data_IF_841791757758
#
_entry.id   IF_841791757758
#
_cell.length_a   1.000
_cell.length_b   1.000
_cell.length_c   1.000
_cell.angle_alpha   90.00
_cell.angle_beta   90.00
_cell.angle_gamma   90.00
#
_symmetry.space_group_name_H-M   'P 1'
#
loop_
_entity.id
_entity.type
_entity.pdbx_description
1 polymer ?
#
# COMPACT_ATOMS: atom_id res chain seq x y z
N UNK A 1 -66.89 26.35 -61.81
CA UNK A 1 -66.46 28.18 -61.68
C UNK A 1 -65.20 28.12 -61.08
N UNK A 2 -64.19 28.41 -61.51
CA UNK A 2 -62.59 28.52 -60.86
C UNK A 2 -62.02 27.18 -60.56
N UNK A 3 -61.00 27.20 -61.18
CA UNK A 3 -59.72 26.50 -61.61
C UNK A 3 -58.53 27.22 -60.56
N UNK A 4 -57.31 27.02 -60.97
CA UNK A 4 -56.77 26.29 -59.56
C UNK A 4 -55.61 27.14 -58.69
N UNK A 5 -54.92 26.58 -57.59
CA UNK A 5 -53.45 26.96 -57.34
C UNK A 5 -52.81 26.26 -56.02
N UNK A 6 -51.65 25.75 -56.79
CA UNK A 6 -50.28 24.98 -56.33
C UNK A 6 -50.00 26.72 -55.47
N UNK A 7 -49.58 25.67 -54.34
CA UNK A 7 -47.43 26.58 -54.05
C UNK A 7 -46.91 25.69 -53.17
N UNK A 8 -46.05 24.97 -53.52
CA UNK A 8 -44.93 24.63 -52.70
C UNK A 8 -44.08 25.79 -52.87
N UNK A 9 -43.28 25.66 -51.52
CA UNK A 9 -42.22 26.79 -51.35
C UNK A 9 -41.08 25.78 -50.71
N UNK A 10 -40.15 26.59 -50.70
CA UNK A 10 -38.42 25.38 -50.79
C UNK A 10 -37.83 25.93 -49.28
N UNK A 11 -37.15 24.48 -49.38
CA UNK A 11 -35.64 24.63 -48.83
C UNK A 11 -35.07 26.09 -48.19
N UNK A 12 -34.71 25.76 -46.34
CA UNK A 12 -33.95 26.64 -46.12
C UNK A 12 -32.94 25.96 -44.81
N UNK A 13 -31.51 25.25 -45.33
CA UNK A 13 -30.76 24.58 -44.81
C UNK A 13 -29.88 25.37 -43.72
N UNK A 14 -29.99 24.56 -42.76
CA UNK A 14 -28.64 24.38 -41.95
C UNK A 14 -28.77 23.23 -40.45
N UNK A 15 -27.87 22.24 -41.18
CA UNK A 15 -26.59 22.13 -40.93
C UNK A 15 -26.16 21.73 -39.40
N UNK A 16 -25.59 20.52 -39.62
CA UNK A 16 -24.67 20.09 -38.53
C UNK A 16 -24.21 19.63 -37.26
N UNK A 17 -24.77 18.54 -36.68
CA UNK A 17 -23.67 18.04 -35.49
C UNK A 17 -24.62 16.66 -35.27
N UNK A 18 -23.35 15.84 -35.63
CA UNK A 18 -23.77 14.57 -35.48
C UNK A 18 -21.96 14.79 -34.70
N UNK A 19 -22.75 13.89 -33.29
CA UNK A 19 -21.48 13.42 -32.71
C UNK A 19 -22.32 12.29 -31.88
N UNK A 20 -21.81 10.65 -32.53
CA UNK A 20 -21.30 9.95 -32.12
C UNK A 20 -20.80 9.76 -30.62
N UNK A 21 -21.45 9.73 -29.68
CA UNK A 21 -20.95 8.74 -28.34
C UNK A 21 -21.25 8.02 -27.92
N UNK A 22 -20.44 6.97 -27.62
CA UNK A 22 -20.80 5.54 -28.14
C UNK A 22 -20.81 4.96 -26.53
N UNK A 23 -21.84 4.13 -26.69
CA UNK A 23 -21.92 3.32 -25.50
C UNK A 23 -21.32 2.46 -24.58
N UNK A 24 -20.22 3.28 -23.64
CA UNK A 24 -19.33 2.71 -23.17
C UNK A 24 -20.08 1.34 -22.15
N UNK A 25 -20.00 0.78 -22.38
CA UNK A 25 -20.03 -1.00 -21.55
C UNK A 25 -19.59 -0.44 -20.25
N UNK A 26 -20.16 0.04 -19.48
CA UNK A 26 -19.86 0.06 -17.81
C UNK A 26 -19.25 -0.93 -17.25
N UNK A 27 -18.25 -1.61 -17.64
CA UNK A 27 -17.48 -2.47 -16.93
C UNK A 27 -17.73 -2.27 -14.97
N UNK A 28 -18.41 -2.70 -14.48
CA UNK A 28 -18.71 -2.72 -13.37
C UNK A 28 -17.32 -3.54 -12.56
N UNK A 29 -16.54 -3.20 -12.90
CA UNK A 29 -15.18 -3.13 -12.02
C UNK A 29 -15.73 -3.78 -10.64
N UNK A 30 -15.85 -4.91 -9.67
CA UNK A 30 -15.91 -5.22 -8.77
C UNK A 30 -14.82 -5.24 -8.18
N UNK A 31 -15.09 -3.93 -7.67
CA UNK A 31 -13.90 -3.51 -6.38
C UNK A 31 -13.54 -4.91 -5.43
N UNK A 32 -12.75 -5.24 -5.58
CA UNK A 32 -12.02 -6.41 -4.73
C UNK A 32 -12.10 -5.18 -3.37
N UNK A 33 -12.30 -4.73 -2.59
CA UNK A 33 -11.86 -4.27 -1.25
C UNK A 33 -11.90 -5.03 -0.54
N UNK A 34 -10.65 -5.47 -0.05
CA UNK A 34 -10.09 -6.18 1.53
C UNK A 34 -10.27 -5.27 2.06
N UNK A 35 -11.59 -5.13 3.03
CA UNK A 35 -11.71 -4.72 4.57
C UNK A 35 -11.42 -6.34 5.09
N UNK A 36 -10.25 -6.66 5.78
CA UNK A 36 -10.77 -7.92 6.20
C UNK A 36 -11.53 -8.03 7.12
N UNK A 37 -12.33 -8.14 6.60
CA UNK A 37 -13.60 -9.10 7.53
C UNK A 37 -15.02 -9.82 6.39
N UNK A 38 -14.83 -10.81 5.97
CA UNK A 38 -15.81 -11.76 5.13
C UNK A 38 -15.15 -12.89 5.44
N UNK A 39 -15.26 -13.87 6.30
CA UNK A 39 -14.94 -15.42 6.58
C UNK A 39 -15.95 -15.88 5.72
N UNK A 40 -15.57 -16.51 4.61
CA UNK A 40 -15.83 -17.10 3.04
C UNK A 40 -14.49 -18.39 3.07
N UNK A 41 -14.83 -19.35 3.33
CA UNK A 41 -13.56 -20.93 2.66
C UNK A 41 -14.50 -20.39 1.39
N UNK A 42 -13.78 -20.06 -0.02
CA UNK A 42 -13.56 -20.20 -1.00
C UNK A 42 -13.13 -19.00 -1.94
N UNK A 43 -12.11 -19.31 -2.95
CA UNK A 43 -10.95 -18.33 -3.31
C UNK A 43 -12.03 -17.92 -4.38
N UNK A 44 -12.88 -16.34 -4.92
CA UNK A 44 -13.35 -16.12 -6.41
C UNK A 44 -12.50 -15.15 -6.89
N UNK A 45 -11.81 -15.60 -8.08
CA UNK A 45 -11.96 -14.27 -9.18
C UNK A 45 -10.41 -14.66 -10.34
N UNK A 46 -9.07 -15.57 -9.98
CA UNK A 46 -8.20 -15.35 -10.38
C UNK A 46 -7.27 -16.70 -10.64
N UNK A 47 -6.72 -17.96 -11.13
CA UNK A 47 -6.13 -18.44 -11.01
C UNK A 47 -4.48 -18.12 -10.33
N UNK A 48 -4.13 -16.92 -10.18
CA UNK A 48 -3.33 -16.25 -9.40
C UNK A 48 -3.26 -15.65 -8.56
N UNK A 49 -2.45 -16.26 -7.35
CA UNK A 49 -2.26 -15.86 -6.15
C UNK A 49 -1.95 -13.91 -6.08
N UNK A 50 -2.68 -13.03 -5.75
CA UNK A 50 -2.18 -11.94 -5.64
C UNK A 50 -1.69 -11.36 -4.25
N UNK A 51 0.00 -11.51 -4.28
CA UNK A 51 0.75 -11.31 -2.85
C UNK A 51 1.90 -9.69 -2.77
N UNK A 52 1.95 -9.30 -1.73
CA UNK A 52 2.95 -8.33 -1.42
C UNK A 52 4.22 -9.02 -0.23
N UNK A 53 5.31 -9.13 -0.71
CA UNK A 53 6.40 -9.29 -0.08
C UNK A 53 7.35 -8.83 0.37
N UNK A 54 8.06 -9.21 1.67
CA UNK A 54 9.15 -8.41 2.09
C UNK A 54 10.04 -9.21 2.03
N UNK A 55 11.53 -8.68 1.29
CA UNK A 55 13.04 -9.29 1.56
C UNK A 55 13.36 -8.79 2.68
N UNK A 56 13.65 -9.88 3.59
CA UNK A 56 14.63 -9.44 4.89
C UNK A 56 15.94 -9.13 4.87
N UNK A 57 16.42 -8.89 5.85
CA UNK A 57 18.23 -8.87 5.62
C UNK A 57 19.12 -9.67 5.07
N UNK A 58 18.68 -10.92 5.23
CA UNK A 58 19.45 -11.76 4.83
C UNK A 58 19.20 -12.05 3.04
N UNK A 59 18.45 -11.74 2.55
CA UNK A 59 17.62 -11.33 1.20
C UNK A 59 16.51 -13.16 1.00
N UNK A 60 16.27 -12.92 2.14
CA UNK A 60 14.86 -13.96 2.34
C UNK A 60 13.75 -13.37 1.64
N UNK A 61 13.10 -13.91 1.58
CA UNK A 61 11.22 -13.75 1.08
C UNK A 61 10.66 -14.18 2.11
N UNK A 62 9.55 -12.98 2.49
CA UNK A 62 8.35 -12.73 3.79
C UNK A 62 7.90 -12.94 3.39
N UNK A 63 6.61 -13.51 3.68
CA UNK A 63 5.26 -13.45 3.10
C UNK A 63 4.63 -12.84 4.72
N UNK A 64 3.79 -12.35 4.84
CA UNK A 64 3.42 -11.56 5.86
C UNK A 64 1.94 -12.13 6.15
N UNK A 65 1.30 -13.09 5.16
CA UNK A 65 -0.02 -13.57 5.29
C UNK A 65 -0.70 -13.78 6.28
N UNK A 66 -0.22 -13.81 7.45
CA UNK A 66 -0.84 -14.72 8.72
C UNK A 66 -1.29 -13.37 9.72
N UNK A 67 -2.48 -13.62 10.79
CA UNK A 67 -2.86 -12.02 11.38
C UNK A 67 -1.63 -12.33 12.45
N UNK A 68 -0.64 -12.74 12.75
CA UNK A 68 0.43 -12.56 13.33
C UNK A 68 1.53 -11.51 13.10
N UNK A 69 1.39 -10.97 11.64
CA UNK A 69 2.29 -10.69 10.79
C UNK A 69 3.96 -11.08 10.43
N UNK A 70 4.66 -10.35 10.24
CA UNK A 70 6.51 -10.96 10.82
C UNK A 70 6.97 -10.10 11.56
N UNK A 71 7.67 -10.61 12.39
CA UNK A 71 8.91 -9.75 13.17
C UNK A 71 9.70 -9.32 12.79
N UNK A 72 9.95 -8.13 12.33
CA UNK A 72 11.20 -7.68 11.84
C UNK A 72 12.49 -6.75 12.73
N UNK A 73 13.44 -7.73 13.21
CA UNK A 73 14.55 -7.17 13.61
C UNK A 73 15.01 -5.86 13.29
N UNK A 74 14.84 -4.83 14.11
CA UNK A 74 15.18 -3.35 14.18
C UNK A 74 16.80 -3.18 14.94
N UNK A 75 17.96 -3.61 13.73
CA UNK A 75 18.94 -3.01 14.71
C UNK A 75 19.49 -1.81 15.57
N UNK A 76 20.15 -2.07 16.65
CA UNK A 76 20.31 -0.89 17.84
C UNK A 76 18.74 -0.55 18.45
N UNK A 77 17.57 -0.84 17.70
CA UNK A 77 16.40 -0.92 18.94
C UNK A 77 16.37 -0.85 20.52
N UNK A 78 16.91 -1.17 20.76
CA UNK A 78 17.81 -2.06 21.98
C UNK A 78 18.61 -0.99 22.59
N UNK A 79 18.93 0.46 22.09
CA UNK A 79 19.93 1.01 22.22
C UNK A 79 19.37 2.54 21.92
N UNK A 80 18.08 2.09 21.34
CA UNK A 80 17.45 3.83 20.80
C UNK A 80 17.15 4.64 22.57
N UNK A 81 17.28 5.56 22.79
CA UNK A 81 17.43 6.40 23.35
C UNK A 81 16.75 7.96 23.06
N UNK A 82 16.22 8.54 24.53
CA UNK A 82 15.13 10.03 24.03
C UNK A 82 16.58 11.15 23.23
N UNK A 83 15.83 11.59 22.02
CA UNK A 83 16.38 12.85 21.41
C UNK A 83 17.25 11.49 20.59
N UNK A 84 17.36 10.47 20.05
CA UNK A 84 18.16 9.51 18.97
C UNK A 84 16.62 9.13 18.03
N UNK A 85 17.18 8.78 16.99
CA UNK A 85 16.41 8.23 15.76
C UNK A 85 17.37 6.59 15.57
N UNK A 86 17.10 5.64 14.82
CA UNK A 86 17.01 4.37 14.39
C UNK A 86 16.32 4.24 12.81
N UNK A 87 17.82 4.01 11.76
CA UNK A 87 16.67 4.01 10.53
C UNK A 87 16.84 2.28 10.58
N UNK A 88 15.97 2.24 9.44
CA UNK A 88 16.06 0.63 8.87
C UNK A 88 15.43 0.34 7.33
N UNK A 89 15.76 -0.63 6.94
CA UNK A 89 15.45 -0.62 5.28
C UNK A 89 15.01 -1.65 5.38
N UNK A 90 13.72 -1.83 4.54
CA UNK A 90 12.91 -2.93 4.04
C UNK A 90 12.75 -3.00 2.36
N UNK A 91 13.21 -4.15 1.53
CA UNK A 91 12.41 -4.19 0.35
C UNK A 91 11.20 -4.85 -0.05
N UNK A 92 10.43 -4.10 -0.61
CA UNK A 92 8.89 -4.50 -0.65
C UNK A 92 8.95 -4.82 -1.85
N UNK A 93 7.75 -5.91 -2.58
CA UNK A 93 7.74 -6.20 -3.87
C UNK A 93 6.68 -7.00 -4.08
N UNK A 94 5.98 -6.76 -5.09
CA UNK A 94 4.86 -7.65 -5.91
C UNK A 94 5.22 -8.90 -6.12
N UNK A 95 4.59 -9.74 -5.44
CA UNK A 95 4.92 -11.24 -5.91
C UNK A 95 4.03 -11.75 -7.08
N UNK A 96 3.10 -11.18 -7.27
CA UNK A 96 1.93 -11.40 -7.92
C UNK A 96 2.75 -11.55 -9.59
N UNK A 97 2.24 -12.61 -9.98
CA UNK A 97 3.30 -12.56 -11.70
C UNK A 97 2.79 -11.53 -12.98
N UNK A 98 1.50 -11.06 -13.19
CA UNK A 98 1.02 -10.59 -13.41
C UNK A 98 0.14 -9.22 -14.06
N UNK A 99 -0.31 -9.02 -12.68
CA UNK A 99 -0.74 -7.52 -11.87
C UNK A 99 -0.14 -6.94 -11.30
N UNK A 100 -0.10 -5.81 -11.47
CA UNK A 100 0.54 -4.21 -10.60
C UNK A 100 -0.74 -4.44 -9.37
N UNK A 101 0.45 -3.75 -8.44
CA UNK A 101 -0.22 -3.66 -7.39
C UNK A 101 0.22 -2.09 -6.66
N UNK A 102 -1.43 -1.25 -6.37
CA UNK A 102 -1.16 0.00 -5.92
C UNK A 102 -0.78 -0.32 -4.25
N UNK A 103 0.09 -0.05 -3.70
CA UNK A 103 0.39 -0.15 -2.40
C UNK A 103 0.55 0.73 -1.65
N UNK A 104 -0.13 0.97 -0.56
CA UNK A 104 0.43 1.92 0.88
C UNK A 104 0.63 1.09 1.88
N UNK A 105 1.38 1.87 2.85
CA UNK A 105 2.00 1.81 4.26
C UNK A 105 1.40 2.38 4.95
N UNK A 106 1.11 2.08 6.27
CA UNK A 106 1.06 2.44 7.37
C UNK A 106 1.89 1.68 9.14
N UNK A 107 1.68 2.54 9.90
CA UNK A 107 2.46 2.33 11.33
C UNK A 107 0.86 1.65 11.95
N UNK A 108 0.90 0.74 12.11
CA UNK A 108 -0.27 -0.01 13.30
C UNK A 108 0.29 -0.33 14.96
N UNK A 109 -0.17 -0.46 15.62
CA UNK A 109 -0.05 -0.88 16.74
C UNK A 109 -0.33 -2.23 16.89
N UNK A 110 0.42 -3.18 17.74
CA UNK A 110 0.19 -4.60 17.42
C UNK A 110 -0.82 -5.42 18.76
N UNK A 111 -1.35 -4.25 19.38
CA UNK A 111 -2.07 -4.28 20.12
C UNK A 111 -3.06 -3.13 20.75
N UNK A 112 -3.85 -2.83 21.20
CA UNK A 112 -4.97 -1.36 21.33
C UNK A 112 -3.70 -0.36 21.20
N UNK A 113 -2.73 -0.54 22.31
CA UNK A 113 -1.83 0.77 22.56
C UNK A 113 -0.63 1.12 22.39
N UNK A 114 -0.11 -0.42 22.20
CA UNK A 114 1.35 -0.52 21.24
C UNK A 114 2.40 -1.03 22.73
N UNK A 115 1.67 -1.31 24.22
CA UNK A 115 2.25 -1.90 25.54
C UNK A 115 2.83 -3.12 25.38
N UNK A 116 4.37 -3.02 25.97
CA UNK A 116 4.64 -4.51 26.13
C UNK A 116 5.19 -5.21 27.64
N UNK A 117 4.38 -5.62 27.64
CA UNK A 117 4.22 -6.96 29.15
C UNK A 117 4.16 -5.61 30.19
N UNK A 118 5.70 -5.36 31.32
CA UNK A 118 5.51 -4.76 32.38
C UNK A 118 6.34 -3.69 31.99
N UNK A 119 6.97 -3.26 30.67
CA UNK A 119 7.44 -1.71 30.54
C UNK A 119 6.77 -0.93 30.72
N UNK A 120 7.69 0.26 30.81
CA UNK A 120 6.58 1.77 29.71
C UNK A 120 6.80 2.16 28.73
N UNK A 121 5.40 2.40 28.23
CA UNK A 121 4.64 2.52 27.02
C UNK A 121 5.17 3.59 26.37
N UNK A 122 6.07 3.75 25.33
CA UNK A 122 6.70 4.72 24.90
C UNK A 122 6.37 5.12 23.45
N UNK A 123 5.15 4.47 23.07
CA UNK A 123 4.99 4.50 21.37
C UNK A 123 4.19 6.05 21.56
N UNK A 124 3.52 7.13 22.58
CA UNK A 124 3.24 8.50 22.18
C UNK A 124 4.46 9.20 21.89
N UNK A 125 6.11 9.09 22.29
CA UNK A 125 6.57 9.59 22.11
C UNK A 125 7.59 9.16 20.78
N UNK A 126 7.19 8.14 19.76
CA UNK A 126 7.80 8.02 19.03
C UNK A 126 7.28 8.61 17.72
N UNK A 127 8.04 8.88 16.86
CA UNK A 127 7.70 9.96 15.24
C UNK A 127 8.56 8.95 14.94
N UNK A 128 7.71 8.99 13.07
CA UNK A 128 7.87 7.61 11.78
C UNK A 128 8.19 8.92 10.94
N UNK A 129 9.10 8.75 10.14
CA UNK A 129 9.70 8.65 9.06
C UNK A 129 10.04 7.79 7.96
N UNK A 130 8.86 7.75 6.63
CA UNK A 130 9.25 6.79 5.42
C UNK A 130 9.54 6.90 4.17
N UNK A 131 10.47 6.98 4.03
CA UNK A 131 11.00 7.20 2.66
C UNK A 131 10.54 6.13 1.35
N UNK A 132 10.55 6.52 0.42
CA UNK A 132 10.69 5.27 -0.95
C UNK A 132 11.90 6.22 -2.21
N UNK A 133 12.73 5.02 -2.17
CA UNK A 133 13.90 5.78 -3.30
C UNK A 133 14.03 7.17 -2.95
N UNK A 134 14.21 7.95 -1.37
CA UNK A 134 14.64 8.80 -1.11
C UNK A 134 13.51 9.96 -0.87
N UNK A 135 12.53 9.76 -1.25
CA UNK A 135 11.18 10.75 -1.47
C UNK A 135 10.57 10.18 -0.57
N UNK A 136 9.87 11.36 0.64
CA UNK A 136 8.91 11.02 1.49
C UNK A 136 7.72 10.70 1.55
N UNK A 137 7.39 9.31 1.96
CA UNK A 137 5.87 9.13 2.44
C UNK A 137 5.48 9.60 3.03
N UNK A 138 5.65 9.57 4.28
CA UNK A 138 5.15 10.63 5.59
C UNK A 138 6.51 10.97 6.21
N UNK A 139 6.09 12.01 7.27
CA UNK A 139 7.21 12.23 7.70
C UNK A 139 7.07 13.05 9.23
N UNK A 140 8.24 12.60 10.18
CA UNK A 140 7.62 13.00 11.64
C UNK A 140 6.02 13.32 11.93
N UNK A 141 5.88 11.97 12.09
CA UNK A 141 4.41 11.58 12.07
C UNK A 141 4.35 10.31 13.47
N UNK A 142 3.02 10.86 14.44
CA UNK A 142 2.59 9.55 15.08
C UNK A 142 2.78 8.36 14.50
N UNK A 143 2.40 7.50 14.94
CA UNK A 143 1.64 6.14 14.29
C UNK A 143 0.38 5.80 13.73
N UNK A 144 -0.48 6.71 14.61
CA UNK A 144 -2.30 7.22 14.36
C UNK A 144 -1.98 7.82 12.82
N UNK A 145 -1.29 8.95 12.37
CA UNK A 145 -1.35 9.77 11.15
C UNK A 145 -0.10 9.40 10.35
N UNK A 146 0.91 7.81 10.74
CA UNK A 146 1.89 7.27 10.04
C UNK A 146 1.02 6.40 8.94
N UNK A 147 0.65 7.11 7.58
CA UNK A 147 0.42 6.40 6.73
C UNK A 147 0.61 7.20 5.44
N UNK A 148 0.95 6.06 4.25
CA UNK A 148 0.97 7.08 3.27
C UNK A 148 1.44 5.69 1.70
N UNK A 149 1.38 6.60 0.59
CA UNK A 149 1.23 5.76 -0.63
C UNK A 149 2.89 5.16 -1.43
N UNK A 150 3.39 4.31 -1.05
CA UNK A 150 4.29 3.61 -1.87
C UNK A 150 4.35 3.71 -3.46
N UNK A 151 2.74 3.59 -3.59
CA UNK A 151 3.00 3.81 -5.32
C UNK A 151 2.54 2.58 -5.75
N UNK A 152 2.59 2.23 -7.40
CA UNK A 152 1.94 1.14 -8.13
C UNK A 152 3.14 -0.18 -8.73
N UNK A 153 3.37 -0.95 -7.66
CA UNK A 153 4.20 -2.12 -7.91
C UNK A 153 4.23 -2.65 -9.15
N UNK A 154 5.03 -2.50 -10.39
CA UNK A 154 4.87 -3.53 -12.15
C UNK A 154 4.54 -5.09 -10.75
N UNK A 155 3.50 -5.87 -11.80
CA UNK A 155 3.69 -7.19 -11.98
C UNK A 155 5.23 -8.17 -11.73
N UNK A 156 5.62 -8.93 -10.80
CA UNK A 156 6.31 -9.41 -10.81
C UNK A 156 7.03 -9.97 -12.51
N UNK A 157 6.48 -10.48 -13.52
CA UNK A 157 6.58 -11.12 -14.38
C UNK A 157 7.26 -12.42 -14.92
N UNK A 158 7.80 -12.81 -13.11
CA UNK A 158 8.25 -14.33 -13.26
C UNK A 158 7.30 -15.31 -11.94
N UNK A 159 7.49 -16.65 -11.74
CA UNK A 159 6.59 -17.16 -11.35
C UNK A 159 6.71 -16.01 -9.30
N UNK A 160 5.71 -16.15 -8.45
CA UNK A 160 5.79 -16.43 -7.10
C UNK A 160 6.78 -16.93 -6.57
N UNK A 161 7.42 -16.36 -5.29
CA UNK A 161 8.55 -16.46 -4.73
C UNK A 161 8.00 -17.49 -3.27
N UNK A 162 8.20 -18.33 -2.55
CA UNK A 162 7.50 -18.86 -1.20
C UNK A 162 8.11 -18.37 -0.70
N UNK A 163 7.62 -18.19 0.88
CA UNK A 163 8.33 -17.89 1.84
C UNK A 163 9.18 -18.55 2.26
N UNK A 164 10.58 -17.71 3.11
CA UNK A 164 11.61 -18.51 3.21
C UNK A 164 12.46 -19.00 1.64
N UNK A 165 12.19 -18.72 0.43
CA UNK A 165 13.26 -18.56 -0.24
C UNK A 165 14.01 -17.65 -0.96
N UNK A 166 14.63 -17.78 -1.60
CA UNK A 166 16.06 -16.75 -1.56
C UNK A 166 15.31 -15.74 -2.56
N UNK A 167 15.31 -14.66 -2.26
CA UNK A 167 14.90 -13.23 -3.23
C UNK A 167 15.84 -13.16 -4.40
N UNK A 168 14.63 -13.09 -5.68
CA UNK A 168 15.23 -12.80 -7.14
C UNK A 168 14.43 -11.72 -7.57
N UNK A 169 14.78 -10.61 -8.32
CA UNK A 169 14.15 -9.60 -8.85
C UNK A 169 13.59 -10.38 -9.29
N UNK A 170 12.18 -9.42 -10.16
CA UNK A 170 10.83 -9.69 -10.69
C UNK A 170 11.64 -8.51 -11.84
N UNK A 171 10.11 -8.09 -12.52
CA UNK A 171 10.21 -7.34 -13.80
C UNK A 171 11.03 -5.78 -12.88
N UNK A 172 11.37 -5.00 -13.56
CA UNK A 172 12.02 -3.46 -13.03
C UNK A 172 10.53 -2.48 -12.90
N UNK A 173 10.53 -2.02 -11.70
CA UNK A 173 9.53 -1.34 -10.47
C UNK A 173 8.35 -2.55 -9.95
N UNK A 174 8.90 -3.85 -10.13
CA UNK A 174 8.34 -4.50 -8.71
C UNK A 174 8.70 -4.59 -7.63
N UNK A 175 9.80 -3.96 -6.99
CA UNK A 175 9.98 -3.75 -5.84
C UNK A 175 10.64 -2.37 -5.81
N UNK A 176 10.26 -2.03 -4.38
CA UNK A 176 10.72 -0.96 -3.90
C UNK A 176 11.61 -0.68 -2.50
N UNK A 177 12.54 0.24 -2.13
CA UNK A 177 13.00 0.03 -1.00
C UNK A 177 11.89 1.49 0.15
N UNK A 178 11.99 0.30 1.03
CA UNK A 178 11.65 1.77 2.00
C UNK A 178 12.50 2.02 3.00
N UNK A 179 12.88 3.26 3.04
CA UNK A 179 13.67 3.18 4.72
C UNK A 179 12.67 3.94 5.48
N UNK A 180 12.58 3.29 6.78
CA UNK A 180 11.55 3.55 8.10
C UNK A 180 12.97 4.19 8.44
N UNK A 181 12.17 5.40 9.56
CA UNK A 181 13.28 5.81 10.56
C UNK A 181 12.05 6.72 11.52
N UNK A 182 12.39 5.94 12.94
CA UNK A 182 11.95 5.62 14.04
C UNK A 182 12.68 6.75 15.16
N UNK A 183 12.01 7.83 15.47
CA UNK A 183 12.71 9.13 16.78
C UNK A 183 11.79 8.75 17.76
N UNK A 184 13.26 8.95 18.80
CA UNK A 184 12.49 8.86 20.24
C UNK A 184 12.53 10.30 20.20
N UNK A 185 11.43 11.00 20.79
CA UNK A 185 11.56 12.39 21.51
C UNK A 185 12.35 12.53 22.43
N UNK A 186 13.01 13.45 22.76
CA UNK A 186 13.39 14.29 23.92
C UNK A 186 12.31 15.07 24.59
N UNK A 187 11.44 14.99 25.22
CA UNK A 187 10.25 15.24 25.65
C UNK A 187 10.24 15.21 27.25
N UNK A 188 9.66 16.39 27.90
CA UNK A 188 9.05 16.65 29.14
C UNK A 188 7.76 15.16 29.83
N UNK A 189 8.64 14.13 30.76
CA UNK A 189 7.96 12.77 31.38
C UNK A 189 8.40 11.57 30.59
N UNK A 190 9.13 11.84 29.77
CA UNK A 190 10.22 10.84 29.23
C UNK A 190 11.29 10.23 30.28
N UNK A 191 12.12 10.54 31.06
CA UNK A 191 12.63 10.63 32.17
C UNK A 191 11.89 9.72 33.00
N UNK A 192 10.52 9.58 32.83
CA UNK A 192 10.07 8.30 33.82
C UNK A 192 9.63 7.05 32.93
N UNK A 193 10.26 7.12 31.89
CA UNK A 193 9.67 5.84 31.31
C UNK A 193 11.28 5.40 30.87
N UNK A 194 11.95 5.47 31.09
CA UNK A 194 13.28 3.98 31.39
C UNK A 194 12.91 2.83 31.13
N UNK A 195 13.98 2.12 30.13
CA UNK A 195 13.63 1.08 29.83
C UNK A 195 12.43 0.74 29.39
N UNK A 196 11.22 1.41 29.05
CA UNK A 196 10.25 2.16 28.19
C UNK A 196 10.45 1.25 26.72
N UNK A 197 8.74 0.48 26.44
CA UNK A 197 9.29 0.03 25.01
C UNK A 197 7.75 0.40 24.43
N UNK A 198 7.80 -0.32 23.04
CA UNK A 198 6.61 0.01 21.81
C UNK A 198 6.57 -1.33 21.18
N UNK A 199 5.37 -1.46 20.85
CA UNK A 199 4.77 -2.90 20.48
C UNK A 199 4.56 -2.13 18.78
N UNK A 200 5.16 -1.89 17.91
CA UNK A 200 4.75 -1.45 16.55
C UNK A 200 4.27 -2.58 15.59
N UNK A 201 4.00 -2.66 14.42
CA UNK A 201 4.18 -3.02 13.12
C UNK A 201 4.17 -2.35 12.07
N UNK A 202 4.46 -2.76 10.70
CA UNK A 202 3.92 -2.24 9.66
C UNK A 202 2.87 -3.22 8.68
N UNK A 203 1.69 -2.55 8.29
CA UNK A 203 0.65 -2.63 7.62
C UNK A 203 0.97 -2.34 6.29
N UNK A 204 0.85 -3.34 5.15
CA UNK A 204 1.16 -2.85 3.97
C UNK A 204 -0.26 -3.15 3.41
N UNK A 205 -1.07 -2.67 2.46
CA UNK A 205 -2.51 -2.74 2.08
C UNK A 205 -2.34 -2.60 0.58
N UNK A 206 -2.44 -3.64 -0.07
CA UNK A 206 -2.68 -3.24 -1.51
C UNK A 206 -3.85 -3.53 -2.45
N UNK A 207 -3.83 -3.01 -3.55
CA UNK A 207 -5.08 -3.00 -4.46
C UNK A 207 -4.45 -3.74 -5.91
N UNK A 208 -5.01 -4.24 -6.49
CA UNK A 208 -4.52 -5.29 -7.80
C UNK A 208 -4.84 -3.66 -8.67
N UNK A 209 -4.09 -3.63 -9.64
CA UNK A 209 -4.32 -2.70 -10.92
C UNK A 209 -4.24 -3.19 -12.23
N UNK A 210 -5.60 -2.77 -12.84
CA UNK A 210 -5.17 -3.73 -14.65
C UNK A 210 -3.46 -3.45 -14.96
N UNK A 211 -3.31 -4.35 -15.61
CA UNK A 211 -2.20 -4.54 -16.38
C UNK A 211 -1.93 -3.50 -17.09
N UNK A 212 -1.39 -2.26 -17.06
CA UNK A 212 -0.52 -1.48 -18.30
C UNK A 212 -0.41 -2.70 -19.82
N UNK A 213 -1.46 -1.45 -20.72
CA UNK A 213 -1.44 -2.50 -21.82
C UNK A 213 0.50 -2.66 -22.44
#
# INVERSE_FOLDING_TARGET
MTTPRSRAVWFASAAVLAVGGALAAGATSAAFTDEARLVTTGRIGSPFTFDIGVVDQGGMVRQADGPAGIDWPIAGADTLVPGHSITTELTVFNNTRQVGADTTVSIVLRNDDGAVADKPNITGYLRFTARIDGVAVFEDRAWADAEGSIGVLAARGTAPLADGAAYTAGNAGSERNLELTITYLDADGVEYLNGGQAAIALSFDAEATATAP
#
